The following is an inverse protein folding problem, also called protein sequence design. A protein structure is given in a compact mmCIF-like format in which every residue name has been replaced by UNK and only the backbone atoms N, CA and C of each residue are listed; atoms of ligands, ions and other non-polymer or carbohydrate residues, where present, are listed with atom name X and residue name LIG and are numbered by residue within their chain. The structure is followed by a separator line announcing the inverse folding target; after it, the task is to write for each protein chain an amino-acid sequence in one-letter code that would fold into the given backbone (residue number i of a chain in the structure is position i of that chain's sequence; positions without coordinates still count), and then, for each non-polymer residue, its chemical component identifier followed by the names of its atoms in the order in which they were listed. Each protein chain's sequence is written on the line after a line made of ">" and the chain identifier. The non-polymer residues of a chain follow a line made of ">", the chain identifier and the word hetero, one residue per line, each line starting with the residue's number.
data_IF_633155733202
#
_entry.id   IF_633155733202
#
_cell.length_a   1.000
_cell.length_b   1.000
_cell.length_c   1.000
_cell.angle_alpha   90.00
_cell.angle_beta   90.00
_cell.angle_gamma   90.00
#
_symmetry.space_group_name_H-M   'P 1'
#
loop_
_entity.id
_entity.type
_entity.pdbx_description
1 polymer ?
#
# COMPACT_ATOMS: atom_id res chain seq x y z
N UNK A 1 20.35 -5.01 -44.14
CA UNK A 1 19.63 -5.89 -43.99
C UNK A 1 18.59 -5.68 -42.77
N UNK A 2 17.20 -4.64 -42.88
CA UNK A 2 16.80 -4.30 -41.87
C UNK A 2 15.44 -5.08 -41.22
N UNK A 3 15.51 -5.28 -39.77
CA UNK A 3 14.95 -5.89 -38.95
C UNK A 3 13.24 -5.95 -39.33
N UNK A 4 12.67 -7.23 -39.20
CA UNK A 4 11.36 -7.79 -39.45
C UNK A 4 11.40 -7.38 -37.70
N UNK A 5 11.04 -6.38 -37.30
CA UNK A 5 9.82 -6.09 -36.22
C UNK A 5 8.43 -7.32 -36.63
N UNK A 6 8.68 -8.13 -35.31
CA UNK A 6 7.25 -8.72 -35.45
C UNK A 6 6.41 -7.94 -34.59
N UNK A 7 5.12 -7.52 -35.45
CA UNK A 7 4.37 -6.86 -35.14
C UNK A 7 3.36 -7.70 -34.33
N UNK A 8 2.89 -6.83 -33.48
CA UNK A 8 2.07 -8.04 -32.04
C UNK A 8 0.59 -8.09 -32.48
N UNK A 9 -0.38 -8.74 -32.37
CA UNK A 9 -1.66 -8.77 -33.10
C UNK A 9 -2.38 -7.88 -32.26
N UNK A 10 -3.11 -6.98 -32.92
CA UNK A 10 -3.82 -5.72 -31.93
C UNK A 10 -4.86 -6.17 -31.29
N UNK A 11 -4.61 -5.85 -30.07
CA UNK A 11 -5.59 -7.01 -28.73
C UNK A 11 -6.68 -7.16 -29.45
N UNK A 12 -7.39 -8.58 -28.75
CA UNK A 12 -8.63 -8.54 -28.53
C UNK A 12 -9.35 -7.76 -27.31
N UNK A 13 -10.01 -6.98 -27.59
CA UNK A 13 -11.18 -5.93 -26.27
C UNK A 13 -11.83 -7.30 -25.29
N UNK A 14 -11.31 -7.49 -24.60
CA UNK A 14 -11.30 -8.42 -23.83
C UNK A 14 -12.15 -7.13 -22.59
N UNK A 15 -13.16 -7.44 -23.20
CA UNK A 15 -14.63 -6.43 -21.81
C UNK A 15 -14.78 -7.11 -20.45
N UNK A 16 -14.00 -6.90 -19.57
CA UNK A 16 -14.13 -7.05 -18.49
C UNK A 16 -15.29 -6.98 -17.53
N UNK A 17 -16.44 -7.47 -17.73
CA UNK A 17 -17.62 -7.09 -17.37
C UNK A 17 -18.05 -7.60 -15.49
N UNK A 18 -17.95 -6.30 -15.15
CA UNK A 18 -18.01 -6.36 -13.29
C UNK A 18 -19.55 -7.27 -13.33
N UNK A 19 -19.10 -8.81 -13.07
CA UNK A 19 -19.86 -9.61 -13.08
C UNK A 19 -21.69 -9.48 -11.96
N UNK A 20 -21.37 -9.02 -11.11
CA UNK A 20 -22.24 -9.16 -9.85
C UNK A 20 -22.50 -7.63 -9.89
N UNK A 21 -22.49 -6.69 -10.05
CA UNK A 21 -22.66 -4.93 -10.11
C UNK A 21 -23.36 -4.50 -11.23
N UNK A 22 -24.52 -4.03 -10.65
CA UNK A 22 -24.67 -2.99 -11.77
C UNK A 22 -24.10 -1.21 -11.55
N UNK A 23 -23.80 -0.77 -12.78
CA UNK A 23 -23.33 0.54 -12.66
C UNK A 23 -24.12 1.57 -12.51
N UNK A 24 -23.60 2.61 -11.35
CA UNK A 24 -24.77 3.67 -10.96
C UNK A 24 -25.01 4.60 -11.95
N UNK A 25 -25.76 5.27 -11.97
CA UNK A 25 -26.40 6.37 -13.29
C UNK A 25 -24.84 7.02 -13.84
N UNK A 26 -24.29 7.65 -12.32
CA UNK A 26 -23.13 8.78 -12.62
C UNK A 26 -21.62 8.13 -12.55
N UNK A 27 -21.59 6.64 -12.92
CA UNK A 27 -20.25 6.00 -12.95
C UNK A 27 -19.51 6.29 -14.17
N UNK A 28 -18.44 7.34 -14.06
CA UNK A 28 -17.38 7.06 -15.79
C UNK A 28 -16.11 6.36 -15.24
N UNK A 29 -15.30 6.67 -15.92
CA UNK A 29 -14.25 5.99 -16.01
C UNK A 29 -13.39 6.94 -15.92
N UNK A 30 -11.81 6.98 -15.45
CA UNK A 30 -11.01 8.16 -15.19
C UNK A 30 -9.57 7.13 -15.37
N UNK A 31 -9.20 7.56 -16.83
CA UNK A 31 -7.50 7.08 -16.85
C UNK A 31 -6.36 7.45 -16.12
N UNK A 32 -5.76 6.84 -15.01
CA UNK A 32 -5.09 7.50 -13.91
C UNK A 32 -4.03 7.43 -15.19
N UNK A 33 -2.66 8.56 -14.59
CA UNK A 33 -1.69 8.49 -15.25
C UNK A 33 -0.34 7.40 -14.71
N UNK A 34 0.33 7.17 -15.62
CA UNK A 34 1.69 6.74 -15.72
C UNK A 34 2.17 6.71 -14.48
N UNK A 35 2.23 5.77 -13.33
CA UNK A 35 2.72 5.83 -12.54
C UNK A 35 4.46 6.24 -12.23
N UNK A 36 5.07 7.14 -11.79
CA UNK A 36 6.86 6.98 -11.50
C UNK A 36 7.51 6.38 -10.50
N UNK A 37 7.92 5.38 -10.20
CA UNK A 37 8.28 4.74 -9.43
C UNK A 37 10.06 5.38 -8.88
N UNK A 38 10.36 6.37 -9.36
CA UNK A 38 11.28 7.45 -8.35
C UNK A 38 10.90 8.01 -7.75
N UNK A 39 9.22 8.36 -7.40
CA UNK A 39 8.81 9.35 -6.44
C UNK A 39 7.64 8.30 -5.14
N UNK A 40 8.07 7.14 -5.34
CA UNK A 40 7.13 6.40 -4.19
C UNK A 40 7.30 6.67 -2.63
N UNK A 41 8.05 7.22 -2.57
CA UNK A 41 8.35 8.01 -0.92
C UNK A 41 7.95 8.34 -0.55
N UNK A 42 7.00 9.85 -0.23
CA UNK A 42 6.84 11.07 0.44
C UNK A 42 6.97 10.68 2.28
N UNK A 43 7.75 11.49 2.59
CA UNK A 43 7.65 11.40 4.56
C UNK A 43 6.09 12.00 4.54
N UNK A 44 5.57 11.24 5.60
CA UNK A 44 4.11 11.71 5.88
C UNK A 44 4.12 13.24 6.82
N UNK A 45 3.69 13.84 6.56
CA UNK A 45 3.41 15.23 7.04
C UNK A 45 3.79 15.41 8.47
N UNK A 46 2.80 14.17 9.28
CA UNK A 46 3.28 13.65 10.65
C UNK A 46 4.46 13.63 11.20
N UNK A 47 5.55 13.37 10.37
CA UNK A 47 6.96 13.04 10.55
C UNK A 47 7.14 11.99 11.18
N UNK A 48 6.44 10.77 11.12
CA UNK A 48 6.21 9.59 11.55
C UNK A 48 6.90 8.56 10.38
N UNK A 49 7.32 7.40 10.90
CA UNK A 49 7.68 6.67 9.56
C UNK A 49 7.16 5.21 10.63
N UNK A 50 7.49 4.26 9.76
CA UNK A 50 7.36 2.43 10.05
C UNK A 50 9.01 1.78 9.75
N UNK A 51 9.46 1.27 10.72
CA UNK A 51 10.09 0.14 10.45
C UNK A 51 9.69 -1.18 10.48
N UNK A 52 9.81 -2.42 9.34
CA UNK A 52 8.82 -3.67 9.00
C UNK A 52 10.22 -4.32 9.53
N UNK A 53 9.90 -5.82 10.04
CA UNK A 53 10.55 -6.80 10.38
C UNK A 53 10.17 -8.07 10.03
N UNK A 54 10.40 -8.67 9.82
CA UNK A 54 9.80 -10.50 9.83
C UNK A 54 10.59 -11.23 11.03
N UNK A 55 9.88 -11.61 11.91
CA UNK A 55 10.50 -12.54 13.18
C UNK A 55 10.23 -13.86 12.10
N UNK A 56 11.09 -14.53 12.06
CA UNK A 56 11.54 -16.15 11.43
C UNK A 56 10.87 -17.02 12.80
N UNK A 57 11.70 -16.33 14.26
CA UNK A 57 10.98 -17.46 15.19
C UNK A 57 10.03 -17.21 15.88
N UNK A 58 9.30 -16.43 16.00
CA UNK A 58 7.95 -15.90 15.90
C UNK A 58 6.68 -16.61 14.92
N UNK A 59 7.19 -16.71 13.47
CA UNK A 59 6.43 -16.32 12.03
C UNK A 59 5.77 -15.15 12.03
N UNK A 60 6.46 -14.37 12.59
CA UNK A 60 5.43 -12.96 12.73
C UNK A 60 6.24 -11.97 11.80
N UNK A 61 4.93 -11.24 11.51
CA UNK A 61 5.88 -9.68 11.02
C UNK A 61 5.48 -8.58 12.15
N UNK A 62 6.99 -7.71 12.31
CA UNK A 62 6.32 -6.84 13.35
C UNK A 62 6.80 -5.20 12.68
N UNK A 63 6.07 -4.49 12.46
CA UNK A 63 5.64 -2.99 12.37
C UNK A 63 6.21 -2.05 13.77
N UNK A 64 7.45 -1.52 14.00
CA UNK A 64 7.67 -0.44 14.67
C UNK A 64 7.04 1.16 13.85
N UNK A 65 6.19 2.20 14.75
CA UNK A 65 6.19 3.15 14.27
C UNK A 65 7.06 4.33 15.15
N UNK A 66 7.96 4.66 14.00
CA UNK A 66 9.16 5.76 14.65
C UNK A 66 8.88 7.08 14.87
N UNK A 67 8.88 7.80 16.04
CA UNK A 67 8.82 9.58 15.72
C UNK A 67 9.98 10.41 15.22
N UNK A 68 9.58 11.67 14.94
CA UNK A 68 10.79 12.51 14.57
C UNK A 68 12.00 12.06 15.01
N UNK A 69 12.20 12.59 16.16
CA UNK A 69 13.49 11.84 16.94
C UNK A 69 14.05 10.29 17.31
N UNK A 70 13.57 9.47 16.16
CA UNK A 70 13.97 7.83 15.75
C UNK A 70 13.87 6.92 16.66
N UNK A 71 12.57 7.73 17.71
CA UNK A 71 12.56 6.52 19.03
C UNK A 71 10.93 5.86 18.21
N UNK A 72 11.27 4.11 19.39
CA UNK A 72 9.88 3.60 18.29
C UNK A 72 9.03 4.25 19.91
N UNK A 73 7.92 4.45 19.25
CA UNK A 73 6.83 4.66 20.05
C UNK A 73 5.85 3.58 20.47
N UNK A 74 5.74 2.48 19.41
CA UNK A 74 4.82 1.66 19.71
C UNK A 74 5.28 0.56 18.28
N UNK A 75 4.89 -1.04 18.43
CA UNK A 75 5.59 -2.24 17.75
C UNK A 75 3.94 -2.66 17.91
N UNK A 76 3.68 -2.92 16.48
CA UNK A 76 2.76 -3.70 16.32
C UNK A 76 3.21 -5.09 15.60
N UNK A 77 2.67 -5.96 16.11
CA UNK A 77 2.82 -7.66 15.78
C UNK A 77 1.68 -8.37 14.94
N UNK A 78 2.07 -8.95 14.14
CA UNK A 78 0.56 -9.85 13.28
C UNK A 78 1.21 -10.79 12.50
N UNK A 79 0.32 -11.99 12.29
CA UNK A 79 1.06 -12.84 11.31
C UNK A 79 0.62 -12.38 9.66
N UNK A 80 -0.21 -11.72 9.29
CA UNK A 80 -0.16 -11.37 8.13
C UNK A 80 -0.24 -9.76 8.21
N UNK A 81 -0.22 -9.10 7.09
CA UNK A 81 -0.15 -7.62 6.59
C UNK A 81 -1.30 -6.94 7.30
N UNK A 82 -2.87 -7.48 7.11
CA UNK A 82 -4.22 -7.36 7.45
C UNK A 82 -4.00 -7.03 9.19
N UNK A 83 -3.14 -7.88 9.84
CA UNK A 83 -3.54 -7.88 11.13
C UNK A 83 -3.11 -6.36 11.37
N UNK A 84 -1.59 -6.01 10.97
CA UNK A 84 -0.79 -4.94 11.29
C UNK A 84 -1.39 -3.77 11.14
N UNK A 85 -1.58 -3.70 10.10
CA UNK A 85 -2.59 -2.41 9.20
C UNK A 85 -3.86 -1.84 10.17
N UNK A 86 -4.61 -2.96 10.28
CA UNK A 86 -5.75 -2.62 10.90
C UNK A 86 -5.46 -2.53 12.64
N UNK A 87 -4.46 -3.05 13.41
CA UNK A 87 -4.18 -2.99 14.70
C UNK A 87 -3.57 -1.30 14.70
N UNK A 88 -2.90 -0.89 13.91
CA UNK A 88 -2.58 0.19 13.71
C UNK A 88 -3.88 1.22 13.41
N UNK A 89 -4.86 1.41 12.86
CA UNK A 89 -5.57 2.43 12.49
C UNK A 89 -6.48 2.11 13.36
N UNK A 90 -6.73 0.89 14.44
CA UNK A 90 -7.70 0.72 15.56
C UNK A 90 -7.06 1.53 16.73
N UNK A 91 -5.71 1.80 16.64
CA UNK A 91 -5.04 2.36 17.93
C UNK A 91 -4.96 3.60 17.33
N UNK A 92 -4.91 4.59 16.29
CA UNK A 92 -5.11 5.21 16.19
C UNK A 92 -6.54 5.87 16.12
N UNK A 93 -7.29 5.36 15.72
CA UNK A 93 -9.15 5.86 16.36
C UNK A 93 -9.33 5.93 17.88
N UNK A 94 -8.66 4.94 18.66
CA UNK A 94 -8.79 4.44 19.90
C UNK A 94 -7.91 5.62 20.48
N UNK A 95 -7.07 6.07 20.34
CA UNK A 95 -5.96 7.08 21.08
C UNK A 95 -6.57 8.39 20.70
N UNK A 96 -6.76 8.84 19.74
CA UNK A 96 -6.89 10.07 18.51
C UNK A 96 -5.52 10.38 18.07
N UNK A 97 -5.25 9.69 17.48
CA UNK A 97 -3.86 9.86 16.79
C UNK A 97 -3.44 9.95 15.36
N UNK A 98 -2.89 10.45 14.95
CA UNK A 98 -2.63 10.04 13.15
C UNK A 98 -1.16 10.51 13.02
N UNK A 99 -0.75 8.98 13.08
CA UNK A 99 0.83 8.73 12.27
C UNK A 99 0.41 8.53 10.96
N UNK A 100 -0.69 8.28 10.08
CA UNK A 100 -0.62 8.35 9.03
C UNK A 100 -1.52 9.38 8.52
N UNK A 101 -1.31 10.71 7.73
CA UNK A 101 -2.36 11.29 7.50
C UNK A 101 -2.00 11.65 6.05
N UNK A 102 -1.14 11.26 4.95
CA UNK A 102 -1.07 10.89 3.74
C UNK A 102 -1.64 9.61 2.92
N UNK A 103 -2.47 9.35 2.82
CA UNK A 103 -3.18 8.59 1.50
C UNK A 103 -2.29 7.48 1.10
N UNK A 104 -1.39 8.31 0.27
CA UNK A 104 0.15 7.48 -0.25
C UNK A 104 1.16 6.64 0.40
N UNK A 105 1.19 7.26 1.68
CA UNK A 105 2.43 6.52 2.76
C UNK A 105 1.26 5.65 3.57
N UNK A 106 0.12 5.27 3.43
CA UNK A 106 -1.06 4.05 3.80
C UNK A 106 -0.70 2.79 2.74
N UNK A 107 -0.88 3.26 2.01
CA UNK A 107 -0.91 2.46 0.38
C UNK A 107 0.48 1.71 0.84
N UNK A 108 1.68 2.82 0.36
CA UNK A 108 2.94 2.39 0.82
C UNK A 108 3.08 1.26 1.77
N UNK A 109 2.83 1.44 2.87
CA UNK A 109 3.14 0.98 4.22
C UNK A 109 2.24 -0.86 3.91
N UNK A 110 0.84 -0.53 3.46
CA UNK A 110 0.36 -2.06 2.97
C UNK A 110 1.10 -2.67 1.85
N UNK A 111 1.61 -2.16 0.99
CA UNK A 111 2.65 -2.87 0.01
C UNK A 111 3.82 -3.27 0.55
N UNK A 112 3.65 -2.68 1.54
CA UNK A 112 5.43 -3.33 2.18
C UNK A 112 5.51 -4.35 3.13
N UNK A 113 4.34 -4.10 3.96
CA UNK A 113 3.78 -5.24 4.62
C UNK A 113 3.55 -6.57 4.21
N UNK A 114 2.76 -6.45 3.09
CA UNK A 114 2.81 -7.52 2.09
C UNK A 114 3.80 -8.25 1.40
N UNK A 115 5.11 -7.80 1.31
CA UNK A 115 6.11 -8.11 0.85
C UNK A 115 7.39 -8.92 1.63
N UNK A 116 6.82 -8.25 3.26
CA UNK A 116 7.59 -9.18 4.34
C UNK A 116 6.85 -10.46 5.24
N UNK A 117 5.09 -10.56 4.28
CA UNK A 117 4.43 -11.86 4.73
C UNK A 117 5.18 -13.05 3.69
#
# INVERSE_FOLDING_TARGET
>A
MIDKLHRMPAGKNNNYIWQKQSMAPQCSTIDCAAYDPYKDFRRDPSGFYVLIRPDFSSLKIEAAICGKNHAIVRIFRGGKAQDIYEGIFQYEKKHGLAWFKDKGHIAYLGKELKKAE
#
